data_IF_269922268786
#
_entry.id   IF_269922268786
#
_cell.length_a   1.000
_cell.length_b   1.000
_cell.length_c   1.000
_cell.angle_alpha   90.00
_cell.angle_beta   90.00
_cell.angle_gamma   90.00
#
_symmetry.space_group_name_H-M   'P 1'
#
loop_
_entity.id
_entity.type
_entity.pdbx_description
1 polymer ?
#
# COMPACT_ATOMS: atom_id res chain seq x y z
N UNK A 1 -1.24 -23.30 2.46
CA UNK A 1 0.25 -23.32 1.58
C UNK A 1 0.01 -22.07 0.77
N UNK A 2 -1.25 -20.84 1.18
CA UNK A 2 -1.77 -20.19 0.38
C UNK A 2 -1.40 -18.74 0.40
N UNK A 3 -0.30 -18.28 1.63
CA UNK A 3 -0.13 -16.99 1.87
C UNK A 3 0.84 -16.41 1.01
N UNK A 4 1.47 -17.28 0.05
CA UNK A 4 2.68 -16.47 -0.94
C UNK A 4 1.96 -15.96 -1.85
N UNK A 5 1.38 -16.25 -2.64
CA UNK A 5 0.60 -15.83 -3.86
C UNK A 5 -0.14 -14.09 -3.41
N UNK A 6 -0.89 -14.14 -1.98
CA UNK A 6 -1.76 -12.86 -1.36
C UNK A 6 0.15 -11.93 -0.92
N UNK A 7 0.92 -12.73 -0.83
CA UNK A 7 2.02 -11.61 -0.91
C UNK A 7 3.05 -10.66 -2.08
N UNK A 8 2.51 -11.98 -3.37
CA UNK A 8 3.47 -10.87 -4.32
C UNK A 8 1.95 -10.07 -5.14
N UNK A 9 0.47 -10.49 -4.50
CA UNK A 9 -0.15 -9.90 -4.91
C UNK A 9 -0.40 -7.99 -4.12
N UNK A 10 -0.14 -8.17 -3.24
CA UNK A 10 0.21 -6.86 -2.44
C UNK A 10 1.54 -5.93 -2.74
N UNK A 11 2.75 -7.30 -2.80
CA UNK A 11 3.41 -6.35 -3.58
C UNK A 11 3.81 -5.58 -4.43
N UNK A 12 2.84 -5.94 -5.99
CA UNK A 12 2.79 -5.74 -7.08
C UNK A 12 1.74 -4.65 -7.01
N UNK A 13 0.60 -4.47 -5.95
CA UNK A 13 -0.35 -3.75 -5.84
C UNK A 13 0.26 -2.28 -5.02
N UNK A 14 1.65 -2.38 -4.39
CA UNK A 14 2.56 -1.18 -3.90
C UNK A 14 2.96 -0.71 -4.93
N UNK A 15 3.66 -1.80 -5.50
CA UNK A 15 4.31 -0.97 -7.08
C UNK A 15 3.48 0.11 -7.73
N UNK A 16 2.07 -0.32 -7.78
CA UNK A 16 1.35 0.18 -8.67
C UNK A 16 0.95 1.44 -8.49
N UNK A 17 0.58 1.34 -7.02
CA UNK A 17 0.14 2.81 -6.33
C UNK A 17 1.44 3.88 -6.11
N UNK A 18 2.83 3.17 -5.71
CA UNK A 18 3.47 4.07 -5.96
C UNK A 18 4.03 5.12 -6.57
N UNK A 19 3.75 4.63 -8.44
CA UNK A 19 3.77 4.31 -9.74
C UNK A 19 3.19 5.54 -9.82
N UNK A 20 1.59 5.49 -9.46
CA UNK A 20 0.54 6.33 -9.75
C UNK A 20 1.03 7.19 -8.75
N UNK A 21 1.50 7.41 -7.62
CA UNK A 21 1.85 8.44 -6.71
C UNK A 21 2.72 9.64 -7.75
N UNK A 22 3.77 8.47 -7.99
CA UNK A 22 4.58 9.26 -8.82
C UNK A 22 4.24 10.60 -10.07
N UNK A 23 3.13 9.55 -10.84
CA UNK A 23 2.20 9.83 -11.74
C UNK A 23 1.39 11.03 -11.32
N UNK A 24 1.05 11.03 -10.60
CA UNK A 24 0.23 12.67 -10.12
C UNK A 24 1.38 13.64 -9.33
N UNK A 25 1.86 13.82 -8.89
CA UNK A 25 3.23 14.47 -8.82
C UNK A 25 4.16 15.53 -10.05
N UNK A 26 4.35 14.56 -11.48
CA UNK A 26 4.40 14.76 -12.44
C UNK A 26 3.18 15.32 -13.55
N UNK A 27 2.38 14.77 -13.57
CA UNK A 27 1.17 14.86 -14.18
C UNK A 27 -0.26 15.12 -13.64
N UNK A 28 -0.25 15.73 -13.09
CA UNK A 28 -1.31 15.71 -11.93
C UNK A 28 -1.73 17.55 -12.39
N UNK A 29 -3.02 17.29 -12.63
CA UNK A 29 -3.50 18.54 -13.13
C UNK A 29 -4.06 19.52 -11.61
N UNK A 30 -3.85 18.77 -11.00
CA UNK A 30 -3.86 19.82 -9.78
C UNK A 30 -2.92 20.18 -9.31
N UNK A 31 -2.99 21.93 -8.39
CA UNK A 31 -1.76 22.69 -8.27
C UNK A 31 -1.23 22.23 -7.03
N UNK A 32 -0.20 22.82 -6.87
CA UNK A 32 0.13 23.09 -5.22
C UNK A 32 0.22 21.96 -4.10
N UNK A 33 -0.27 22.53 -3.25
CA UNK A 33 0.05 21.60 -1.81
C UNK A 33 -1.10 20.44 -1.77
N UNK A 34 -2.20 20.40 -2.17
CA UNK A 34 -3.32 19.67 -2.52
C UNK A 34 -2.25 18.55 -3.62
N UNK A 35 -1.62 18.28 -4.62
CA UNK A 35 -0.96 17.48 -5.28
C UNK A 35 -0.04 16.59 -4.95
N UNK A 36 0.77 17.57 -3.53
CA UNK A 36 2.16 17.28 -2.74
C UNK A 36 1.39 16.02 -1.68
N UNK A 37 0.13 16.29 -1.29
CA UNK A 37 -0.38 15.68 -0.34
C UNK A 37 -1.28 14.37 -0.65
N UNK A 38 -1.47 14.54 -2.00
CA UNK A 38 -2.37 13.64 -2.44
C UNK A 38 -1.87 12.59 -2.75
N UNK A 39 -0.62 12.80 -3.50
CA UNK A 39 0.70 11.89 -3.72
C UNK A 39 1.13 11.25 -2.57
N UNK A 40 1.61 12.02 -1.57
CA UNK A 40 1.85 11.15 -0.41
C UNK A 40 1.54 10.35 -0.07
N UNK A 41 -0.24 10.49 0.36
CA UNK A 41 -1.00 9.45 1.09
C UNK A 41 -0.87 8.09 -0.28
N UNK A 42 -1.32 8.38 -1.14
CA UNK A 42 -1.29 7.28 -2.37
C UNK A 42 0.04 6.74 -2.32
N UNK A 43 1.42 7.26 -2.29
CA UNK A 43 2.89 6.27 -2.29
C UNK A 43 3.19 6.18 -0.89
N UNK A 44 2.52 6.75 0.69
CA UNK A 44 1.97 5.68 2.02
C UNK A 44 1.57 4.27 1.81
N UNK A 45 0.69 4.65 1.35
CA UNK A 45 -0.60 3.60 0.67
C UNK A 45 -0.12 2.09 0.21
N UNK A 46 1.07 2.70 -0.91
CA UNK A 46 1.48 1.50 -1.92
C UNK A 46 3.17 1.13 -1.04
N UNK A 47 3.53 1.87 -0.27
CA UNK A 47 4.43 1.79 1.02
C UNK A 47 3.99 0.56 2.19
N UNK A 48 2.84 0.79 2.51
CA UNK A 48 1.90 0.07 3.32
C UNK A 48 1.52 -1.41 3.09
N UNK A 49 1.38 -1.87 1.82
CA UNK A 49 1.62 -3.03 1.15
C UNK A 49 2.49 -3.49 0.57
N UNK A 50 3.14 -3.04 0.33
CA UNK A 50 5.09 -3.36 0.42
C UNK A 50 5.38 -4.10 1.73
N UNK A 51 5.17 -3.41 2.93
CA UNK A 51 5.54 -3.92 3.95
C UNK A 51 4.73 -4.71 4.24
N UNK A 52 3.55 -4.94 4.30
CA UNK A 52 2.59 -6.11 4.88
C UNK A 52 3.44 -7.28 3.71
N UNK A 53 3.47 -7.43 2.73
CA UNK A 53 4.43 -8.15 1.58
C UNK A 53 5.18 -9.12 2.16
N UNK A 54 6.20 -8.06 2.65
CA UNK A 54 7.47 -8.64 3.14
C UNK A 54 7.43 -9.05 4.29
N UNK A 55 7.16 -8.20 5.47
CA UNK A 55 6.87 -8.67 7.21
C UNK A 55 5.81 -9.96 7.39
N UNK A 56 4.97 -10.04 5.99
CA UNK A 56 3.89 -11.09 6.45
C UNK A 56 2.89 -11.38 7.26
N UNK A 57 3.20 -10.41 8.34
CA UNK A 57 2.02 -10.38 9.54
C UNK A 57 1.34 -9.37 8.89
N UNK A 58 -0.05 -10.16 8.02
CA UNK A 58 -1.25 -9.50 8.10
C UNK A 58 -2.06 -8.82 9.78
N UNK A 59 -1.42 -7.60 10.16
CA UNK A 59 -2.30 -7.56 11.28
C UNK A 59 -3.63 -7.88 11.28
N UNK A 60 -4.51 -7.99 10.05
CA UNK A 60 -5.99 -8.49 10.26
C UNK A 60 -5.99 -9.69 10.77
N UNK A 61 -4.57 -11.17 10.70
CA UNK A 61 -4.69 -12.07 11.27
C UNK A 61 -4.44 -12.39 12.93
N UNK A 62 -4.23 -10.83 13.00
CA UNK A 62 -3.28 -10.86 14.73
C UNK A 62 -4.96 -10.42 15.35
N UNK A 63 -6.05 -9.75 14.61
CA UNK A 63 -7.61 -9.20 15.24
C UNK A 63 -8.14 -10.58 15.25
N UNK A 64 -8.33 -10.86 14.46
CA UNK A 64 -9.59 -12.06 14.05
C UNK A 64 -8.87 -13.55 15.26
N UNK A 65 -7.58 -13.33 14.86
CA UNK A 65 -7.33 -14.39 16.77
C UNK A 65 -7.31 -13.87 18.12
N UNK A 66 -7.27 -12.86 18.35
CA UNK A 66 -7.57 -12.46 19.17
C UNK A 66 -9.09 -11.77 19.66
N UNK A 67 -10.29 -12.02 18.61
CA UNK A 67 -11.80 -12.30 19.17
C UNK A 67 -12.07 -13.72 18.93
N UNK A 68 -10.96 -15.00 19.46
CA UNK A 68 -11.48 -16.18 19.49
C UNK A 68 -10.99 -16.89 20.80
N UNK A 69 -10.39 -15.45 21.83
CA UNK A 69 -9.89 -15.62 23.26
C UNK A 69 -10.61 -14.62 24.18
#
# INVERSE_FOLDING_TARGET
MTIKPLRVLGFTMGIVWIVFGIYILFRGEVEGSSRMLGALSIIGVGVYFINYAITGKSTIRKQTNREKK
#
